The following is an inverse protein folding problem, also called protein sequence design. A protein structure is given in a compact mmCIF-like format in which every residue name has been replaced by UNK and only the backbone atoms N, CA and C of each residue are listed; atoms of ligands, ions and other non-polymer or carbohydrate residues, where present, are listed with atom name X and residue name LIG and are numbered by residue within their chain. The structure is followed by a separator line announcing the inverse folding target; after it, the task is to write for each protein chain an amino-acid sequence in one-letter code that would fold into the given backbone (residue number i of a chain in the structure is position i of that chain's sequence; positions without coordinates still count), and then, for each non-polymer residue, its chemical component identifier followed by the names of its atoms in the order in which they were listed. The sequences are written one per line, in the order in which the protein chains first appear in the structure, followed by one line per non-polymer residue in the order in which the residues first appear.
data_IF_808148857733
#
_entry.id   IF_808148857733
#
_cell.length_a   1.000
_cell.length_b   1.000
_cell.length_c   1.000
_cell.angle_alpha   90.00
_cell.angle_beta   90.00
_cell.angle_gamma   90.00
#
_symmetry.space_group_name_H-M   'P 1'
#
loop_
_entity.id
_entity.type
_entity.pdbx_description
1 polymer ?
#
# COMPACT_ATOMS: atom_id res chain seq x y z
N UNK A 1 27.05 0.16 -50.30
CA UNK A 1 25.70 0.44 -49.80
C UNK A 1 24.92 -0.57 -48.60
N UNK A 2 25.39 -1.65 -48.98
CA UNK A 2 24.43 -2.68 -47.77
C UNK A 2 25.61 -2.62 -46.02
N UNK A 3 27.02 -2.41 -46.46
CA UNK A 3 27.19 -2.87 -45.38
C UNK A 3 27.28 -1.34 -44.42
N UNK A 4 26.93 -0.26 -45.15
CA UNK A 4 26.61 1.24 -44.30
C UNK A 4 25.50 1.07 -43.85
N UNK A 5 24.48 0.65 -44.35
CA UNK A 5 22.97 0.36 -43.77
C UNK A 5 23.05 -0.87 -43.10
N UNK A 6 23.35 -1.73 -43.13
CA UNK A 6 24.09 -2.76 -42.18
C UNK A 6 24.42 -2.07 -40.84
N UNK A 7 25.63 -1.72 -40.66
CA UNK A 7 26.19 -1.05 -39.79
C UNK A 7 25.54 -0.16 -39.13
N UNK A 8 24.66 0.87 -39.41
CA UNK A 8 24.05 1.74 -38.98
C UNK A 8 22.78 1.48 -38.48
N UNK A 9 21.93 -0.06 -38.81
CA UNK A 9 20.87 -0.57 -38.37
C UNK A 9 21.68 -1.34 -37.08
N UNK A 10 22.54 -1.77 -36.98
CA UNK A 10 23.34 -2.08 -35.81
C UNK A 10 23.56 -1.30 -34.55
N UNK A 11 23.95 0.07 -34.89
CA UNK A 11 23.81 1.25 -34.03
C UNK A 11 22.76 1.26 -33.41
N UNK A 12 21.50 1.00 -34.26
CA UNK A 12 20.80 1.22 -33.38
C UNK A 12 19.70 0.28 -32.73
N UNK A 13 20.06 -1.29 -33.51
CA UNK A 13 19.36 -2.39 -32.43
C UNK A 13 20.19 -2.68 -31.59
N UNK A 14 21.68 -2.75 -31.56
CA UNK A 14 22.07 -3.39 -30.82
C UNK A 14 21.83 -2.95 -28.92
N UNK A 15 21.77 -1.62 -29.18
CA UNK A 15 21.53 -0.81 -27.83
C UNK A 15 20.32 -1.09 -27.34
N UNK A 16 19.01 -1.37 -28.26
CA UNK A 16 17.58 -1.67 -27.63
C UNK A 16 17.97 -2.71 -27.12
N UNK A 17 18.63 -3.56 -27.88
CA UNK A 17 18.36 -5.14 -27.27
C UNK A 17 19.22 -5.56 -25.62
N UNK A 18 20.06 -4.63 -25.80
CA UNK A 18 21.56 -5.06 -24.87
C UNK A 18 20.30 -3.88 -23.54
N UNK A 19 19.77 -3.12 -23.48
CA UNK A 19 18.41 -2.30 -22.75
C UNK A 19 17.63 -3.05 -22.19
N UNK A 20 17.00 -3.82 -23.39
CA UNK A 20 15.52 -4.37 -23.04
C UNK A 20 16.46 -5.34 -22.01
N UNK A 21 16.95 -6.32 -21.90
CA UNK A 21 18.22 -7.56 -21.60
C UNK A 21 18.02 -7.59 -20.34
N UNK A 22 18.58 -5.68 -20.17
CA UNK A 22 19.61 -4.92 -18.59
C UNK A 22 18.26 -5.31 -17.79
N UNK A 23 16.80 -5.85 -18.12
CA UNK A 23 15.64 -5.23 -17.39
C UNK A 23 15.35 -3.88 -16.29
N UNK A 24 16.27 -2.75 -16.69
CA UNK A 24 16.39 -1.76 -16.24
C UNK A 24 15.36 -1.03 -17.41
N UNK A 25 14.60 -1.55 -18.85
CA UNK A 25 14.15 -0.57 -19.28
C UNK A 25 12.34 -0.83 -19.52
N UNK A 26 11.79 -1.83 -19.04
CA UNK A 26 10.76 -1.66 -18.79
C UNK A 26 10.24 -2.31 -17.29
N UNK A 27 9.90 -1.63 -16.15
CA UNK A 27 9.74 -2.13 -14.95
C UNK A 27 8.53 -2.42 -14.55
N UNK A 28 8.31 -3.70 -13.93
CA UNK A 28 6.68 -4.25 -13.51
C UNK A 28 5.90 -3.49 -12.89
N UNK A 29 6.84 -2.57 -11.75
CA UNK A 29 5.97 -2.27 -10.34
C UNK A 29 7.41 -1.07 -10.06
N UNK A 30 6.84 -0.37 -9.38
CA UNK A 30 7.52 0.96 -9.05
C UNK A 30 6.46 0.95 -7.28
N UNK A 31 7.50 1.62 -6.61
CA UNK A 31 7.10 2.03 -5.14
C UNK A 31 7.10 3.35 -5.45
N UNK A 32 6.46 4.17 -4.01
CA UNK A 32 6.41 5.72 -3.52
C UNK A 32 6.55 5.48 -2.21
N UNK A 33 6.55 6.05 -1.56
CA UNK A 33 6.02 6.66 0.51
C UNK A 33 5.12 7.38 0.03
N UNK A 34 4.17 7.45 0.94
CA UNK A 34 3.19 8.39 1.54
C UNK A 34 2.55 8.11 2.89
N UNK A 35 2.37 9.02 3.83
CA UNK A 35 1.67 8.93 4.71
C UNK A 35 0.37 9.10 4.57
N UNK A 36 -0.50 8.26 4.86
CA UNK A 36 -2.37 8.40 4.10
C UNK A 36 -2.75 8.85 5.24
N UNK A 37 -3.49 9.52 4.65
CA UNK A 37 -4.55 10.26 5.51
C UNK A 37 -5.64 9.31 5.72
N UNK A 38 -5.75 9.01 7.43
CA UNK A 38 -6.40 8.16 7.90
C UNK A 38 -7.29 8.85 8.73
N UNK A 39 -8.90 9.05 8.59
CA UNK A 39 -9.80 9.08 9.54
C UNK A 39 -10.91 8.43 10.22
N UNK A 40 -11.41 8.23 11.39
CA UNK A 40 -12.40 7.58 11.87
C UNK A 40 -13.37 7.77 11.20
N UNK A 41 -14.42 6.71 10.89
CA UNK A 41 -15.47 6.68 10.47
C UNK A 41 -16.64 6.25 11.78
N UNK A 42 -15.98 6.44 13.23
CA UNK A 42 -16.49 6.59 14.64
C UNK A 42 -17.55 4.91 14.30
N UNK A 43 -17.62 4.23 13.55
CA UNK A 43 -18.14 2.86 13.17
C UNK A 43 -17.00 2.27 14.29
N UNK A 44 -17.55 1.25 14.96
CA UNK A 44 -16.85 0.07 15.90
C UNK A 44 -17.37 -1.01 16.38
N UNK A 45 -17.24 -2.09 16.45
CA UNK A 45 -17.28 -3.32 16.88
C UNK A 45 -16.28 -4.00 18.21
N UNK A 46 -16.88 -3.82 19.53
CA UNK A 46 -16.04 -4.35 20.22
C UNK A 46 -16.41 -5.97 21.14
N UNK A 47 -16.10 -6.56 20.79
CA UNK A 47 -16.83 -8.33 21.43
C UNK A 47 -15.88 -8.53 22.77
N UNK A 48 -16.49 -8.84 24.04
CA UNK A 48 -15.67 -9.56 24.90
C UNK A 48 -16.08 -10.76 25.19
N UNK A 49 -15.13 -11.84 25.40
CA UNK A 49 -15.80 -13.14 25.00
C UNK A 49 -15.65 -13.87 26.73
N UNK A 50 -16.34 -14.43 27.19
CA UNK A 50 -16.61 -14.82 28.68
C UNK A 50 -15.80 -15.93 28.78
N UNK A 51 -15.51 -16.49 30.37
CA UNK A 51 -15.42 -17.85 30.15
C UNK A 51 -16.61 -18.45 30.12
N UNK A 52 -17.64 -18.40 29.77
CA UNK A 52 -18.72 -19.16 28.93
C UNK A 52 -19.18 -18.84 27.70
N UNK A 53 -18.89 -19.87 26.70
CA UNK A 53 -18.95 -19.41 25.68
C UNK A 53 -19.86 -18.76 24.66
N UNK A 54 -21.39 -18.71 26.02
CA UNK A 54 -22.33 -18.43 25.29
C UNK A 54 -23.07 -17.05 26.12
N UNK A 55 -22.18 -16.25 26.79
CA UNK A 55 -22.52 -15.22 26.67
C UNK A 55 -20.92 -14.42 26.23
N UNK A 56 -21.28 -13.44 25.03
CA UNK A 56 -20.71 -12.78 24.60
C UNK A 56 -21.21 -10.83 24.94
N UNK A 57 -20.30 -10.04 25.55
CA UNK A 57 -20.84 -8.95 25.60
C UNK A 57 -19.73 -8.47 24.39
N UNK A 58 -21.00 -7.82 23.65
CA UNK A 58 -21.11 -6.91 22.38
C UNK A 58 -21.18 -5.25 22.63
N UNK A 59 -20.50 -4.53 22.32
CA UNK A 59 -20.62 -3.18 22.14
C UNK A 59 -20.48 -2.34 20.41
N UNK A 60 -21.63 -1.59 20.01
CA UNK A 60 -20.99 -0.90 18.79
C UNK A 60 -21.74 -0.14 18.08
N UNK A 61 -21.88 0.67 17.57
CA UNK A 61 -22.38 1.96 16.85
C UNK A 61 -23.83 1.29 16.09
N UNK A 62 -24.05 0.17 16.55
CA UNK A 62 -25.02 -0.20 15.25
C UNK A 62 -26.10 -0.62 16.09
N UNK A 63 -27.56 -1.58 15.23
CA UNK A 63 -28.50 -2.12 16.27
C UNK A 63 -28.14 -3.55 16.58
N UNK A 64 -26.85 -3.48 17.03
CA UNK A 64 -25.68 -5.19 17.31
C UNK A 64 -26.98 -5.34 18.49
N UNK A 65 -27.80 -6.35 18.66
CA UNK A 65 -29.14 -6.31 19.58
C UNK A 65 -27.71 -6.58 21.16
N UNK A 66 -28.43 -6.62 22.05
CA UNK A 66 -27.84 -7.10 23.64
C UNK A 66 -26.50 -6.26 24.30
N UNK A 67 -26.96 -5.46 25.37
CA UNK A 67 -25.72 -5.03 26.09
C UNK A 67 -24.86 -4.14 25.83
N UNK A 68 -25.58 -2.92 24.74
CA UNK A 68 -25.15 -1.43 24.69
C UNK A 68 -24.75 -0.75 25.85
N UNK A 69 -25.64 -1.18 27.33
CA UNK A 69 -25.71 -0.74 28.34
C UNK A 69 -24.63 -1.10 29.05
N UNK A 70 -23.87 -2.09 28.90
CA UNK A 70 -22.39 -2.34 29.49
C UNK A 70 -21.32 -1.93 29.09
N UNK A 71 -21.62 -1.05 28.26
CA UNK A 71 -20.52 -0.49 27.42
C UNK A 71 -20.67 1.24 27.79
N UNK A 72 -20.17 1.48 29.50
CA UNK A 72 -20.40 2.47 29.51
C UNK A 72 -19.32 3.79 29.54
N UNK A 73 -17.97 3.62 29.01
CA UNK A 73 -17.84 4.89 28.13
C UNK A 73 -16.85 4.71 26.76
N UNK A 74 -17.14 5.22 25.64
CA UNK A 74 -16.38 4.91 24.92
C UNK A 74 -16.01 6.78 24.12
N UNK A 75 -14.74 6.47 23.57
CA UNK A 75 -13.91 8.11 23.39
C UNK A 75 -12.78 7.46 22.36
N UNK A 76 -13.37 8.21 20.92
CA UNK A 76 -12.39 7.83 20.05
C UNK A 76 -11.75 9.52 19.50
N UNK A 77 -10.40 9.41 19.29
CA UNK A 77 -9.99 11.04 19.43
C UNK A 77 -8.39 10.95 18.48
N UNK A 78 -8.67 11.80 17.49
CA UNK A 78 -7.57 11.85 16.56
C UNK A 78 -6.70 13.09 16.50
N UNK A 79 -5.14 12.92 16.85
CA UNK A 79 -4.23 13.85 17.35
C UNK A 79 -3.32 13.85 16.28
N UNK A 80 -3.42 15.35 15.45
CA UNK A 80 -1.87 15.82 14.82
C UNK A 80 -0.93 16.31 15.59
N UNK A 81 -0.01 15.71 15.86
CA UNK A 81 1.15 16.36 16.72
C UNK A 81 2.07 17.32 15.77
N UNK A 82 2.42 16.59 14.53
CA UNK A 82 3.05 17.61 13.53
C UNK A 82 2.75 18.37 13.32
N UNK A 83 1.30 18.94 13.67
CA UNK A 83 0.38 20.26 12.82
C UNK A 83 0.29 20.06 11.19
N UNK A 84 0.47 18.83 10.32
CA UNK A 84 0.86 18.79 8.99
C UNK A 84 -0.89 18.83 8.48
N UNK A 85 -2.19 18.96 9.38
CA UNK A 85 -3.24 18.58 8.90
C UNK A 85 -3.73 17.18 8.82
N UNK A 86 -2.68 16.18 8.40
CA UNK A 86 -3.09 14.58 8.69
C UNK A 86 -2.80 14.21 10.17
N UNK A 87 -3.59 13.54 10.61
CA UNK A 87 -3.71 12.62 11.53
C UNK A 87 -2.77 11.49 12.10
N UNK A 88 -1.81 11.93 12.68
CA UNK A 88 -0.82 11.39 13.21
C UNK A 88 -1.41 9.75 14.29
N UNK A 89 -2.09 10.22 14.76
CA UNK A 89 -2.88 8.83 15.94
C UNK A 89 -3.93 9.15 16.08
N UNK A 90 -4.24 7.57 16.12
CA UNK A 90 -6.15 7.28 16.67
C UNK A 90 -5.92 7.07 17.89
N UNK A 91 -6.68 7.93 18.91
CA UNK A 91 -6.98 6.87 20.79
C UNK A 91 -8.20 6.61 20.40
N UNK A 92 -8.30 5.14 20.96
CA UNK A 92 -9.40 4.80 21.22
C UNK A 92 -9.63 4.16 22.20
N UNK A 93 -10.48 4.53 23.51
CA UNK A 93 -10.73 3.79 25.22
C UNK A 93 -12.01 3.75 25.17
N UNK A 94 -12.24 2.41 25.55
CA UNK A 94 -13.65 1.78 26.17
C UNK A 94 -13.54 1.35 27.42
N UNK A 95 -14.44 1.58 28.05
CA UNK A 95 -14.71 1.29 29.50
C UNK A 95 -16.29 0.21 29.60
N UNK A 96 -15.71 -0.67 29.67
CA UNK A 96 -16.94 -2.12 29.92
C UNK A 96 -16.93 -2.44 31.43
N UNK A 97 -18.22 -2.58 31.63
CA UNK A 97 -18.53 -2.69 32.93
C UNK A 97 -18.96 -4.49 32.77
N UNK A 98 -18.04 -5.09 33.60
CA UNK A 98 -18.44 -6.93 33.53
C UNK A 98 -18.83 -7.42 34.64
N UNK A 99 -19.99 -8.19 34.08
CA UNK A 99 -20.94 -9.00 35.03
C UNK A 99 -20.05 -9.52 36.51
N UNK A 100 -20.21 -9.39 37.60
CA UNK A 100 -19.43 -9.84 38.56
C UNK A 100 -19.35 -11.48 38.73
N UNK A 101 -20.14 -12.16 38.23
CA UNK A 101 -20.35 -13.44 38.01
C UNK A 101 -19.31 -13.84 36.61
N UNK A 102 -19.01 -12.67 35.75
CA UNK A 102 -18.28 -13.20 34.87
C UNK A 102 -16.87 -12.65 34.46
N UNK A 103 -15.93 -13.51 33.83
CA UNK A 103 -14.65 -12.90 34.01
C UNK A 103 -14.39 -13.07 31.81
N UNK A 104 -13.10 -11.90 31.65
CA UNK A 104 -13.44 -11.92 30.15
C UNK A 104 -11.90 -12.89 29.88
N UNK A 105 -11.95 -13.49 28.94
CA UNK A 105 -10.83 -14.51 28.14
C UNK A 105 -10.42 -14.03 27.09
N UNK A 106 -11.15 -13.25 26.05
CA UNK A 106 -10.78 -12.38 24.93
C UNK A 106 -11.55 -11.33 24.56
N UNK A 107 -10.62 -10.90 23.54
CA UNK A 107 -11.11 -9.84 23.42
C UNK A 107 -10.64 -9.08 21.78
N UNK A 108 -12.12 -9.04 21.15
CA UNK A 108 -11.64 -8.71 19.49
C UNK A 108 -12.37 -7.30 19.30
N UNK A 109 -11.74 -6.90 18.81
CA UNK A 109 -12.12 -5.20 18.04
C UNK A 109 -11.93 -4.80 16.51
N UNK A 110 -12.87 -3.97 15.89
CA UNK A 110 -12.95 -4.02 14.48
C UNK A 110 -12.93 -2.62 14.89
N UNK A 111 -12.11 -2.15 14.85
CA UNK A 111 -12.49 -0.18 13.96
C UNK A 111 -12.46 0.33 12.55
N UNK A 112 -13.38 0.83 12.26
CA UNK A 112 -13.78 0.74 10.94
C UNK A 112 -12.70 2.17 10.57
N UNK A 113 -12.42 2.55 9.47
CA UNK A 113 -11.40 3.65 9.47
C UNK A 113 -11.88 4.09 7.87
N UNK A 114 -11.56 5.70 7.44
CA UNK A 114 -11.71 5.75 6.12
C UNK A 114 -10.13 5.99 5.61
N UNK A 115 -9.34 5.01 4.73
CA UNK A 115 -8.14 5.27 4.65
C UNK A 115 -8.21 6.16 2.92
N UNK A 116 -7.20 7.11 2.89
CA UNK A 116 -6.79 7.92 1.60
C UNK A 116 -5.51 8.25 1.43
N UNK A 117 -5.26 7.56 0.22
CA UNK A 117 -3.93 7.85 -0.87
C UNK A 117 -4.22 8.91 -1.71
N UNK A 118 -3.04 9.93 -1.63
CA UNK A 118 -3.56 11.62 -2.30
C UNK A 118 -2.56 12.01 -3.47
N UNK A 119 -1.51 11.28 -3.77
CA UNK A 119 -0.21 11.69 -4.15
C UNK A 119 -0.20 10.54 -5.72
N UNK A 120 0.54 9.64 -5.58
CA UNK A 120 0.67 9.42 -6.86
C UNK A 120 0.02 8.52 -7.43
N UNK A 121 -0.91 8.37 -6.77
CA UNK A 121 -1.76 6.92 -6.79
C UNK A 121 -3.69 7.13 -5.73
N UNK A 122 -3.92 7.55 -6.46
CA UNK A 122 -5.75 8.03 -5.34
C UNK A 122 -6.17 6.85 -5.22
N UNK A 123 -6.33 6.40 -3.90
CA UNK A 123 -7.11 5.26 -3.82
C UNK A 123 -8.28 5.79 -2.10
N UNK A 124 -8.90 5.48 -2.14
CA UNK A 124 -10.10 5.89 -1.00
C UNK A 124 -10.55 4.35 -1.10
N UNK A 125 -10.72 4.02 0.16
CA UNK A 125 -11.00 2.72 0.81
C UNK A 125 -11.19 2.49 2.53
N UNK A 126 -12.27 1.81 2.60
CA UNK A 126 -12.52 1.38 3.90
C UNK A 126 -11.96 0.58 4.70
N UNK A 127 -10.95 0.72 5.33
CA UNK A 127 -9.87 -0.08 6.28
C UNK A 127 -10.64 -0.29 7.34
N UNK A 128 -10.00 -1.58 8.14
CA UNK A 128 -10.21 -2.08 9.65
C UNK A 128 -9.11 -2.32 9.84
N UNK A 129 -8.89 -1.47 11.52
CA UNK A 129 -8.03 -1.92 13.05
C UNK A 129 -8.84 -2.81 13.38
N UNK A 130 -8.25 -4.25 12.95
CA UNK A 130 -8.86 -5.35 13.65
C UNK A 130 -7.57 -6.03 14.54
N UNK A 131 -8.33 -6.16 16.26
CA UNK A 131 -7.06 -6.99 16.71
C UNK A 131 -8.16 -7.91 17.77
N UNK A 132 -7.42 -8.61 17.49
CA UNK A 132 -7.61 -10.36 18.91
C UNK A 132 -6.60 -10.02 19.81
N UNK A 133 -6.90 -10.32 20.64
CA UNK A 133 -6.52 -10.45 22.08
C UNK A 133 -7.10 -11.97 22.66
N UNK A 134 -6.46 -12.88 23.43
CA UNK A 134 -6.54 -13.66 24.06
C UNK A 134 -5.81 -13.32 25.20
N UNK A 135 -6.40 -13.90 26.47
CA UNK A 135 -6.12 -13.47 27.79
C UNK A 135 -6.08 -14.63 28.85
N UNK A 136 -4.54 -15.82 29.02
CA UNK A 136 -3.91 -16.70 30.02
C UNK A 136 -4.73 -16.10 31.05
N UNK A 137 -4.89 -15.39 31.89
CA UNK A 137 -5.60 -15.01 33.28
C UNK A 137 -6.57 -13.33 32.88
N UNK A 138 -7.22 -13.73 34.02
CA UNK A 138 -8.57 -12.58 33.28
C UNK A 138 -7.78 -11.46 33.35
N UNK A 139 -8.51 -10.76 32.54
CA UNK A 139 -8.03 -9.15 32.85
C UNK A 139 -8.67 -8.01 32.96
N UNK A 140 -8.50 -6.85 33.41
CA UNK A 140 -9.05 -5.68 33.90
C UNK A 140 -8.68 -4.52 32.92
N UNK A 141 -7.94 -4.41 32.06
CA UNK A 141 -7.28 -3.74 31.19
C UNK A 141 -6.34 -4.38 30.32
N UNK A 142 -6.08 -3.33 29.02
CA UNK A 142 -5.64 -3.84 28.06
C UNK A 142 -5.26 -2.40 27.59
N UNK A 143 -4.21 -2.26 27.40
CA UNK A 143 -3.34 -0.93 26.61
C UNK A 143 -2.47 -1.60 25.24
N UNK A 144 -3.13 -1.06 24.05
CA UNK A 144 -2.92 -1.62 22.99
C UNK A 144 -2.17 -0.73 22.32
N UNK A 145 -0.67 -0.59 22.18
CA UNK A 145 0.04 0.60 21.50
C UNK A 145 0.60 -0.17 19.65
N UNK A 146 0.30 0.31 18.75
CA UNK A 146 0.05 -0.21 17.12
C UNK A 146 0.24 0.76 16.56
N UNK A 147 0.73 -0.40 15.00
CA UNK A 147 0.91 0.51 14.22
C UNK A 147 -0.53 0.57 13.25
N UNK A 148 -0.58 1.10 12.06
CA UNK A 148 -1.78 0.97 10.98
C UNK A 148 -0.63 0.28 9.73
N UNK A 149 -0.55 -0.37 9.22
CA UNK A 149 0.00 -1.37 7.86
C UNK A 149 -0.53 -1.15 6.89
N UNK A 150 -0.21 -0.79 5.99
CA UNK A 150 -0.72 -1.14 4.50
C UNK A 150 -0.36 -2.16 3.92
N UNK A 151 -0.80 -3.16 3.74
CA UNK A 151 -0.65 -4.55 3.04
C UNK A 151 -1.04 -4.42 1.76
N UNK A 152 -1.08 -4.76 0.92
CA UNK A 152 -1.18 -5.16 -1.05
C UNK A 152 -0.52 -6.73 -1.09
N UNK A 153 -1.35 -7.58 -1.82
CA UNK A 153 -1.48 -8.57 -2.68
C UNK A 153 -1.20 -7.93 -4.25
N UNK A 154 -1.74 -7.28 -4.69
CA UNK A 154 -1.74 -6.56 -5.56
C UNK A 154 -0.65 -5.34 -6.36
N UNK A 155 -0.71 -4.85 -7.18
CA UNK A 155 -0.11 -3.67 -7.42
C UNK A 155 -1.13 -2.99 -7.78
N UNK A 156 -1.09 -1.26 -7.28
CA UNK A 156 -2.30 -0.66 -7.54
C UNK A 156 -2.33 -0.27 -9.18
N UNK A 157 -3.06 0.05 -10.04
CA UNK A 157 -3.06 0.08 -11.53
C UNK A 157 -2.84 1.73 -11.68
N UNK A 158 -2.88 2.43 -10.70
CA UNK A 158 -2.91 3.80 -10.86
C UNK A 158 -3.20 4.32 -12.07
N UNK A 159 -4.67 4.51 -12.55
CA UNK A 159 -5.14 5.36 -13.64
C UNK A 159 -4.94 6.97 -13.47
N UNK A 160 -4.71 7.34 -14.80
CA UNK A 160 -4.36 9.00 -14.38
C UNK A 160 -6.09 9.20 -14.47
N UNK A 161 -6.14 10.51 -13.42
CA UNK A 161 -7.03 11.39 -12.99
C UNK A 161 -8.18 10.28 -12.27
N UNK A 162 -7.95 9.36 -11.90
CA UNK A 162 -9.69 7.96 -11.14
C UNK A 162 -9.18 7.90 -10.09
N UNK A 163 -10.12 8.13 -8.98
CA UNK A 163 -9.62 7.38 -7.70
C UNK A 163 -10.47 6.38 -7.77
N UNK A 164 -9.27 5.88 -7.23
CA UNK A 164 -9.51 4.02 -6.71
C UNK A 164 -10.67 3.79 -5.81
N UNK A 165 -12.06 3.95 -5.97
CA UNK A 165 -13.10 3.47 -4.67
C UNK A 165 -13.50 1.99 -4.55
N UNK A 166 -13.03 1.15 -5.03
CA UNK A 166 -13.37 -0.46 -5.45
C UNK A 166 -13.71 -1.25 -4.15
N UNK A 167 -12.60 -0.76 -2.94
CA UNK A 167 -12.81 -0.79 -1.39
C UNK A 167 -13.21 0.01 -0.04
N UNK A 168 -14.38 1.15 -1.32
CA UNK A 168 -15.05 2.43 -0.24
C UNK A 168 -16.56 1.73 -0.01
N UNK A 169 -16.74 0.60 1.12
CA UNK A 169 -18.01 -0.03 1.16
C UNK A 169 -17.82 -0.40 2.47
N UNK A 170 -19.11 0.44 3.12
CA UNK A 170 -19.06 0.36 5.12
C UNK A 170 -19.54 -1.15 5.14
N UNK A 171 -18.26 -2.05 5.66
CA UNK A 171 -18.99 -3.62 6.00
C UNK A 171 -19.52 -3.77 7.19
N UNK A 172 -18.96 -2.80 8.16
CA UNK A 172 -19.98 -2.75 10.01
C UNK A 172 -21.34 -2.43 9.66
N UNK A 173 -22.07 -1.52 8.10
CA UNK A 173 -23.31 -1.18 8.26
C UNK A 173 -23.94 -2.62 7.63
N UNK A 174 -23.49 -3.29 6.58
CA UNK A 174 -24.05 -4.43 6.39
C UNK A 174 -24.87 -5.34 7.69
N UNK A 175 -24.33 -5.19 8.84
CA UNK A 175 -24.50 -5.98 9.95
C UNK A 175 -26.26 -5.25 10.48
N UNK A 176 -26.60 -4.18 9.84
CA UNK A 176 -28.20 -3.48 9.90
C UNK A 176 -28.77 -4.47 9.13
N UNK A 177 -28.83 -4.81 8.11
CA UNK A 177 -29.53 -5.21 7.10
C UNK A 177 -30.23 -6.76 7.36
N UNK A 178 -29.05 -7.43 7.94
CA UNK A 178 -29.47 -8.92 8.39
C UNK A 178 -29.09 -9.24 9.30
N UNK A 179 -29.66 -9.60 10.18
CA UNK A 179 -29.86 -10.17 11.92
C UNK A 179 -28.90 -10.93 12.38
N UNK A 180 -28.33 -11.33 10.99
CA UNK A 180 -27.28 -12.74 10.89
C UNK A 180 -26.00 -12.87 10.46
N UNK A 181 -25.25 -11.19 10.23
CA UNK A 181 -24.21 -11.43 9.51
C UNK A 181 -22.80 -11.47 10.46
N UNK A 182 -22.73 -12.33 10.77
CA UNK A 182 -21.37 -12.92 11.97
C UNK A 182 -20.09 -11.90 11.36
N UNK A 183 -19.32 -11.92 12.60
CA UNK A 183 -17.89 -11.21 12.50
C UNK A 183 -17.33 -11.76 11.64
N UNK A 184 -17.63 -12.77 11.28
CA UNK A 184 -16.59 -13.82 10.65
C UNK A 184 -17.08 -13.82 9.06
N UNK A 185 -18.11 -13.55 8.81
CA UNK A 185 -18.36 -12.76 7.25
C UNK A 185 -17.92 -11.25 7.07
N UNK A 186 -17.69 -10.80 7.92
CA UNK A 186 -17.08 -9.04 7.78
C UNK A 186 -14.94 -9.38 7.49
N UNK A 187 -14.73 -10.13 8.46
CA UNK A 187 -13.78 -10.25 8.53
C UNK A 187 -12.98 -11.32 7.22
N UNK A 188 -14.09 -12.00 6.34
CA UNK A 188 -13.38 -12.98 5.54
C UNK A 188 -13.68 -11.72 4.13
N UNK A 189 -14.54 -10.89 4.47
CA UNK A 189 -14.44 -10.17 3.04
C UNK A 189 -14.26 -9.06 2.82
N UNK A 190 -12.93 -9.09 4.16
CA UNK A 190 -12.25 -7.94 4.17
C UNK A 190 -11.10 -8.69 3.86
N UNK A 191 -10.28 -9.54 4.20
CA UNK A 191 -9.03 -10.21 4.40
C UNK A 191 -8.99 -10.88 2.82
N UNK A 192 -10.40 -11.37 2.34
CA UNK A 192 -10.15 -11.48 0.72
C UNK A 192 -10.03 -10.55 -0.40
N UNK A 193 -9.83 -9.13 0.04
CA UNK A 193 -9.32 -7.62 -1.22
C UNK A 193 -7.73 -7.68 -0.81
N UNK A 194 -7.43 -7.44 -2.22
CA UNK A 194 -6.30 -7.36 -2.83
C UNK A 194 -4.92 -6.09 -2.18
N UNK A 195 -6.12 -5.45 -1.32
CA UNK A 195 -5.78 -4.16 -0.74
C UNK A 195 -6.77 -3.97 0.94
N UNK A 196 -5.45 -3.95 2.11
CA UNK A 196 -5.98 -4.07 3.16
C UNK A 196 -4.87 -3.10 3.63
N UNK A 197 -5.96 -2.99 5.24
CA UNK A 197 -5.23 -2.41 6.34
C UNK A 197 -4.49 -3.80 7.59
N UNK A 198 -3.64 -3.65 7.43
CA UNK A 198 -3.20 -4.46 9.20
C UNK A 198 -2.66 -3.74 10.89
N UNK A 199 -3.33 -3.97 11.54
CA UNK A 199 -2.72 -3.91 12.55
C UNK A 199 -1.39 -4.70 13.07
N UNK A 200 -0.55 -3.60 13.37
CA UNK A 200 0.98 -4.23 13.83
C UNK A 200 1.23 -3.98 15.07
N UNK A 201 1.32 -4.95 16.36
CA UNK A 201 1.50 -4.18 17.55
C UNK A 201 2.83 -3.99 18.13
N UNK A 202 3.16 -2.74 18.25
CA UNK A 202 4.32 -2.54 19.24
C UNK A 202 4.88 -2.87 20.44
N UNK A 203 3.55 -2.45 21.26
CA UNK A 203 3.76 -2.78 22.73
C UNK A 203 2.11 -2.72 23.13
N UNK A 204 2.15 -3.96 23.67
CA UNK A 204 0.62 -4.87 24.55
C UNK A 204 1.26 -5.05 25.95
N UNK A 205 0.17 -4.29 26.67
CA UNK A 205 -0.14 -5.00 28.45
C UNK A 205 -1.65 -4.92 28.45
N UNK A 206 -1.36 -5.94 29.12
CA UNK A 206 -2.77 -6.29 30.03
C UNK A 206 -2.82 -6.16 31.71
N UNK A 207 -3.76 -5.86 32.89
CA UNK A 207 -3.68 -5.70 33.85
C UNK A 207 -4.59 -6.48 33.85
N UNK A 208 -4.28 -7.44 34.88
CA UNK A 208 -5.07 -8.50 35.65
C UNK A 208 -5.91 -8.01 37.03
N UNK A 209 -6.63 -8.42 37.07
CA UNK A 209 -7.76 -8.26 38.28
C UNK A 209 -8.82 -8.49 38.00
N UNK A 210 -9.69 -8.71 39.25
CA UNK A 210 -11.42 -9.19 39.31
C UNK A 210 -12.12 -7.51 39.82
N UNK A 211 -11.78 -6.74 38.73
CA UNK A 211 -12.28 -5.15 39.07
C UNK A 211 -13.85 -5.43 38.77
N UNK A 212 -14.54 -6.16 37.73
CA UNK A 212 -15.46 -5.82 37.44
C UNK A 212 -16.09 -4.88 36.03
N UNK A 213 -14.64 -4.30 36.04
CA UNK A 213 -14.38 -3.51 34.56
C UNK A 213 -13.57 -3.65 33.67
N UNK A 214 -13.40 -3.56 32.47
CA UNK A 214 -12.68 -3.78 31.93
C UNK A 214 -12.18 -2.56 31.16
N UNK A 215 -11.06 -1.93 31.17
CA UNK A 215 -10.53 -0.36 30.73
C UNK A 215 -9.29 -1.03 29.83
N UNK A 216 -10.41 -0.25 28.27
CA UNK A 216 -9.13 -0.59 26.92
C UNK A 216 -8.54 0.52 26.51
N UNK A 217 -7.49 0.49 26.01
CA UNK A 217 -7.00 1.63 25.33
C UNK A 217 -5.68 1.20 24.37
N UNK A 218 -6.61 1.89 22.73
CA UNK A 218 -5.75 1.61 21.99
C UNK A 218 -5.03 2.81 21.63
N UNK A 219 -3.79 2.98 20.88
CA UNK A 219 -3.17 4.15 20.45
C UNK A 219 -2.92 3.26 19.24
N UNK A 220 -3.49 3.51 17.97
CA UNK A 220 -2.98 4.05 16.62
C UNK A 220 -2.07 4.45 16.19
N UNK A 221 -1.05 4.33 15.85
CA UNK A 221 0.09 5.35 14.95
C UNK A 221 -0.35 5.08 13.53
N UNK A 222 -0.07 6.20 12.56
CA UNK A 222 -0.42 5.95 11.12
C UNK A 222 0.50 6.32 11.01
N UNK A 223 1.58 5.45 10.55
CA UNK A 223 3.17 5.73 9.96
C UNK A 223 3.26 5.89 8.36
N UNK A 224 4.44 6.49 7.49
CA UNK A 224 4.54 6.35 6.32
C UNK A 224 4.40 4.91 5.59
N UNK A 225 3.70 4.19 4.77
CA UNK A 225 3.56 3.34 3.90
C UNK A 225 3.91 3.24 2.91
N UNK A 226 4.67 2.33 2.13
CA UNK A 226 5.13 1.93 1.02
C UNK A 226 4.03 1.50 -0.14
N UNK A 227 3.60 2.14 -1.05
CA UNK A 227 2.55 1.70 -1.67
C UNK A 227 3.80 1.04 -3.16
N UNK A 228 2.90 0.12 -3.78
CA UNK A 228 3.20 -0.62 -5.08
C UNK A 228 2.37 -0.40 -6.27
N UNK A 229 2.92 -0.27 -7.41
CA UNK A 229 1.83 0.40 -8.46
C UNK A 229 2.28 -0.03 -9.82
N UNK A 230 1.38 -0.08 -10.86
CA UNK A 230 1.87 -0.14 -12.13
C UNK A 230 2.71 1.04 -12.58
N UNK A 231 3.54 1.12 -13.34
CA UNK A 231 4.17 2.69 -13.90
C UNK A 231 3.41 2.79 -15.01
N UNK A 232 3.07 4.07 -15.55
CA UNK A 232 2.31 4.14 -16.51
C UNK A 232 3.39 4.04 -18.00
N UNK A 233 2.80 3.96 -19.35
CA UNK A 233 4.13 3.83 -20.17
C UNK A 233 5.08 5.29 -20.62
N UNK A 234 4.03 5.95 -20.37
CA UNK A 234 4.86 7.77 -20.49
C UNK A 234 5.86 7.85 -19.17
N UNK A 235 5.59 7.13 -18.31
CA UNK A 235 7.22 7.43 -16.71
C UNK A 235 7.92 5.73 -17.40
N UNK A 236 7.78 4.51 -17.86
CA UNK A 236 8.47 4.05 -18.16
C UNK A 236 9.22 4.41 -19.46
N UNK A 237 8.79 5.42 -20.60
CA UNK A 237 9.55 6.00 -21.62
C UNK A 237 10.26 7.41 -20.82
N UNK A 238 10.04 7.71 -20.08
CA UNK A 238 11.31 8.62 -18.83
C UNK A 238 12.21 8.27 -18.57
N UNK A 239 12.10 6.79 -18.30
CA UNK A 239 13.19 6.54 -17.74
C UNK A 239 13.90 5.50 -18.62
N UNK A 240 13.42 5.32 -19.55
CA UNK A 240 13.95 4.54 -21.03
C UNK A 240 15.10 5.10 -21.81
N UNK A 241 14.64 6.60 -21.87
CA UNK A 241 15.35 7.44 -23.09
C UNK A 241 17.05 7.60 -22.41
N UNK A 242 17.26 7.96 -21.31
CA UNK A 242 18.57 7.96 -20.78
C UNK A 242 19.24 6.94 -21.30
N UNK A 243 18.89 6.12 -20.57
CA UNK A 243 19.83 4.61 -20.93
C UNK A 243 19.60 3.97 -22.15
N UNK A 244 18.74 4.33 -23.12
CA UNK A 244 19.11 4.08 -24.33
C UNK A 244 19.76 5.25 -24.99
N UNK A 245 19.99 5.88 -24.60
CA UNK A 245 21.20 7.21 -25.17
C UNK A 245 22.16 6.69 -24.99
N UNK A 246 22.70 6.40 -23.50
CA UNK A 246 24.19 6.40 -23.29
C UNK A 246 24.69 4.93 -23.65
N UNK A 247 23.91 4.05 -23.98
CA UNK A 247 24.33 2.75 -24.84
C UNK A 247 24.14 3.08 -25.89
N UNK A 248 23.59 3.92 -27.08
CA UNK A 248 23.95 4.25 -28.33
C UNK A 248 25.30 5.12 -28.21
N UNK A 249 25.32 6.22 -27.67
CA UNK A 249 27.00 6.68 -27.95
C UNK A 249 27.95 5.41 -27.83
N UNK A 250 27.86 4.79 -27.18
CA UNK A 250 29.26 3.60 -26.73
C UNK A 250 28.89 2.69 -28.04
N UNK A 251 28.08 2.39 -28.32
CA UNK A 251 27.97 1.44 -29.61
C UNK A 251 28.32 2.20 -30.65
N UNK A 252 27.65 3.72 -31.09
CA UNK A 252 28.35 4.34 -32.05
C UNK A 252 29.53 4.54 -32.06
N UNK A 253 30.33 4.77 -31.23
CA UNK A 253 32.13 5.01 -31.25
C UNK A 253 32.48 3.85 -31.64
N UNK A 254 32.13 1.87 -30.99
CA UNK A 254 32.96 0.97 -31.30
C UNK A 254 32.53 0.89 -32.66
N UNK A 255 31.91 0.91 -33.29
CA UNK A 255 30.61 0.82 -34.86
C UNK A 255 31.86 1.67 -35.97
N UNK A 256 31.87 3.55 -34.97
CA UNK A 256 32.44 3.82 -36.04
C UNK A 256 33.73 3.68 -36.15
N UNK A 257 34.85 2.67 -35.25
CA UNK A 257 36.04 2.09 -35.01
C UNK A 257 36.36 1.34 -36.00
N UNK A 258 35.14 0.40 -36.11
CA UNK A 258 34.99 -0.54 -36.95
C UNK A 258 34.85 -0.28 -38.15
N UNK A 259 34.12 0.55 -38.86
CA UNK A 259 33.73 1.48 -40.44
C UNK A 259 35.38 2.11 -40.66
N UNK A 260 35.85 2.62 -39.53
CA UNK A 260 36.98 3.13 -39.95
C UNK A 260 38.21 2.35 -39.91
N UNK A 261 37.87 1.63 -39.87
CA UNK A 261 39.18 0.13 -39.80
C UNK A 261 38.73 -0.39 -41.04
N UNK A 262 37.80 -0.89 -41.30
CA UNK A 262 37.10 -1.74 -42.76
C UNK A 262 37.75 -0.84 -43.72
N UNK A 263 37.36 0.47 -44.00
CA UNK A 263 37.23 1.70 -45.14
C UNK A 263 38.62 1.35 -45.29
N UNK A 264 39.96 1.78 -43.89
CA UNK A 264 41.56 2.10 -44.06
C UNK A 264 42.18 1.15 -44.34
N UNK A 265 41.57 -0.15 -44.25
CA UNK A 265 42.08 -1.19 -44.65
C UNK A 265 42.39 -1.82 -46.07
N UNK A 266 41.15 -1.58 -46.92
CA UNK A 266 40.53 -1.57 -48.35
C UNK A 266 39.86 -2.93 -48.20
N UNK A 267 38.70 -3.30 -47.21
CA UNK A 267 38.31 -5.08 -46.57
C UNK A 267 37.16 -4.79 -47.85
N UNK A 268 36.54 -3.39 -48.24
CA UNK A 268 35.74 -3.31 -49.28
C UNK A 268 36.24 -2.29 -50.43
N UNK A 269 35.16 -2.42 -51.52
CA UNK A 269 35.45 -1.72 -52.05
C UNK A 269 34.65 -0.48 -52.05
N UNK A 270 35.23 0.86 -51.58
CA UNK A 270 34.88 2.18 -51.72
C UNK A 270 35.27 2.88 -52.33
N UNK A 271 34.67 3.89 -53.25
CA UNK A 271 34.84 4.91 -53.78
C UNK A 271 34.81 6.41 -52.93
N UNK A 272 36.10 7.08 -53.23
CA UNK A 272 35.91 8.82 -52.59
C UNK A 272 34.81 9.47 -53.79
N UNK A 273 34.10 9.99 -53.44
CA UNK A 273 33.51 10.76 -54.18
C UNK A 273 34.24 12.31 -53.02
N UNK A 274 34.99 13.06 -53.88
CA UNK A 274 35.85 14.35 -53.40
C UNK A 274 34.46 14.96 -54.43
N UNK A 275 33.98 15.53 -52.91
CA UNK A 275 33.16 17.01 -53.89
C UNK A 275 33.82 18.02 -53.95
N UNK A 276 33.83 18.60 -55.85
CA UNK A 276 34.16 19.66 -56.37
C UNK A 276 35.78 19.93 -56.58
N UNK A 277 36.56 18.90 -57.43
CA UNK A 277 37.71 19.61 -57.83
C UNK A 277 36.92 20.43 -59.14
N UNK A 278 37.90 21.54 -58.80
CA UNK A 278 37.56 23.03 -59.36
C UNK A 278 38.43 23.14 -60.34
N UNK A 279 37.83 22.47 -61.64
CA UNK A 279 38.26 22.61 -63.20
C UNK A 279 38.89 24.02 -63.63
N UNK A 280 39.85 24.54 -63.17
CA UNK A 280 40.62 25.46 -63.12
C UNK A 280 41.24 25.09 -64.69
N UNK A 281 40.30 25.55 -65.77
CA UNK A 281 41.02 25.75 -67.52
C UNK A 281 42.36 26.50 -67.57
N UNK A 282 43.02 26.18 -67.89
CA UNK A 282 44.44 26.91 -68.44
C UNK A 282 43.84 27.58 -69.81
#
# INVERSE_FOLDING_TARGET
MLFALTTSALNIILPLIFAYRSRGFWLKSHHFYEQPMVKSTYDYVFIAETEDPSISIVCGNGNIMHFDELCSEVQIQEFDNNKDTINDIISFKLKLNVPENHTIMSVVLILALDFYLLTVCPLQMQALGVINKEFSIPASGLKYHGNLEFYQTSHLPCLRHHIDTTYNTSLLNSMNKNQDITIDYILESYFTRDVLSQMNPMFVRSKHGHTGILDFELFLKIPEVKVLYIPSLLQELKWAWPQYLSLVIVFYWIIHKIKSFVFRNRLLMAWEIIPWKTIDNK
#
